data_IF_686051153947
#
_entry.id   IF_686051153947
#
_cell.length_a   1.000
_cell.length_b   1.000
_cell.length_c   1.000
_cell.angle_alpha   90.00
_cell.angle_beta   90.00
_cell.angle_gamma   90.00
#
_symmetry.space_group_name_H-M   'P 1'
#
loop_
_entity.id
_entity.type
_entity.pdbx_description
1 polymer ?
#
# COMPACT_ATOMS: atom_id res chain seq x y z
N UNK A 1 -5.94 0.63 25.85
CA UNK A 1 -6.58 0.18 27.04
C UNK A 1 -6.78 0.63 28.24
N UNK A 2 -8.02 0.58 28.89
CA UNK A 2 -9.14 1.37 30.60
C UNK A 2 -7.94 0.94 31.11
N UNK A 3 -7.73 1.57 32.48
CA UNK A 3 -7.37 1.70 33.61
C UNK A 3 -7.82 0.66 34.62
N UNK A 4 -9.36 0.58 34.49
CA UNK A 4 -10.38 -0.28 35.37
C UNK A 4 -10.26 -1.73 34.83
N UNK A 5 -10.02 -1.76 33.41
CA UNK A 5 -9.48 -3.05 33.00
C UNK A 5 -8.11 -3.88 33.51
N UNK A 6 -7.34 -2.92 33.31
CA UNK A 6 -6.04 -3.57 33.89
C UNK A 6 -5.65 -3.69 35.31
N UNK A 7 -6.89 -3.03 36.11
CA UNK A 7 -6.74 -3.13 37.44
C UNK A 7 -7.14 -4.72 37.47
N UNK A 8 -8.29 -5.32 36.83
CA UNK A 8 -9.13 -6.79 37.21
C UNK A 8 -8.02 -7.84 36.23
N UNK A 9 -7.10 -7.39 35.27
CA UNK A 9 -6.79 -8.11 34.40
C UNK A 9 -4.94 -8.09 35.39
N UNK A 10 -4.44 -7.24 36.33
CA UNK A 10 -3.57 -7.46 37.12
C UNK A 10 -3.89 -9.00 38.07
N UNK A 11 -5.02 -8.40 38.76
CA UNK A 11 -5.61 -9.57 39.91
C UNK A 11 -6.24 -10.71 38.96
N UNK A 12 -6.63 -10.78 37.77
CA UNK A 12 -6.37 -11.77 37.09
C UNK A 12 -4.93 -13.06 36.96
N UNK A 13 -4.43 -11.81 36.50
CA UNK A 13 -2.61 -12.32 36.45
C UNK A 13 -1.90 -13.21 37.74
N UNK A 14 -2.27 -12.04 38.68
CA UNK A 14 -1.83 -12.53 39.90
C UNK A 14 -1.87 -14.02 40.17
N UNK A 15 -2.69 -14.55 40.13
CA UNK A 15 -3.24 -16.25 40.11
C UNK A 15 -1.75 -17.12 39.45
N UNK A 16 -1.24 -16.66 38.71
CA UNK A 16 -0.31 -17.22 37.99
C UNK A 16 0.76 -17.00 38.64
N UNK A 17 1.95 -18.60 38.40
CA UNK A 17 2.92 -18.84 39.54
C UNK A 17 4.46 -18.56 38.76
N UNK A 18 4.06 -18.61 37.43
CA UNK A 18 5.18 -19.00 36.76
C UNK A 18 5.32 -18.20 35.36
N UNK A 19 6.33 -17.61 34.81
CA UNK A 19 6.30 -17.21 33.28
C UNK A 19 7.24 -18.29 32.68
N UNK A 20 6.67 -18.90 31.77
CA UNK A 20 7.13 -20.23 30.86
C UNK A 20 8.26 -19.67 29.80
N UNK A 21 7.50 -18.29 29.31
CA UNK A 21 8.15 -17.85 28.37
C UNK A 21 7.91 -16.29 28.01
N UNK A 22 8.76 -15.33 27.58
CA UNK A 22 8.60 -14.02 27.70
C UNK A 22 9.05 -13.46 26.08
N UNK A 23 8.55 -12.95 25.23
CA UNK A 23 9.67 -12.77 23.54
C UNK A 23 8.57 -11.93 23.10
N UNK A 24 9.03 -10.62 22.56
CA UNK A 24 8.72 -9.68 21.76
C UNK A 24 8.12 -10.13 20.41
N UNK A 25 6.98 -10.06 20.01
CA UNK A 25 6.49 -10.84 18.64
C UNK A 25 5.99 -9.80 17.85
N UNK A 26 5.97 -8.35 17.94
CA UNK A 26 5.57 -7.48 17.08
C UNK A 26 6.86 -6.30 17.75
N UNK A 27 6.74 -4.80 16.79
CA UNK A 27 8.26 -3.74 17.16
C UNK A 27 7.43 -3.56 18.78
N UNK A 28 6.10 -3.30 19.04
CA UNK A 28 5.51 -2.98 20.23
C UNK A 28 4.62 -3.68 20.99
N UNK A 29 5.16 -5.33 20.60
CA UNK A 29 3.84 -6.80 21.37
C UNK A 29 5.19 -7.31 21.93
N UNK A 30 4.60 -7.81 23.28
CA UNK A 30 5.20 -8.89 23.97
C UNK A 30 4.28 -9.84 24.20
N UNK A 31 4.71 -10.88 23.80
CA UNK A 31 4.22 -12.27 24.05
C UNK A 31 4.67 -12.92 25.57
N UNK A 32 3.41 -12.93 26.29
CA UNK A 32 4.05 -13.60 28.00
C UNK A 32 3.30 -15.24 28.41
N UNK A 33 4.06 -16.28 28.18
CA UNK A 33 3.53 -17.43 28.30
C UNK A 33 3.62 -18.05 29.48
N UNK A 34 2.35 -17.78 30.19
CA UNK A 34 2.03 -18.48 31.52
C UNK A 34 2.18 -20.03 31.83
N UNK A 35 1.94 -20.41 32.51
CA UNK A 35 1.62 -22.32 32.68
C UNK A 35 0.71 -22.96 31.88
N UNK A 36 -0.48 -22.13 31.79
CA UNK A 36 -1.44 -22.41 30.66
C UNK A 36 -1.66 -21.53 29.65
N UNK A 37 -1.59 -20.53 29.39
CA UNK A 37 -2.10 -19.51 28.98
C UNK A 37 -0.98 -18.39 28.18
N UNK A 38 -1.27 -17.97 27.18
CA UNK A 38 -0.40 -17.39 26.01
C UNK A 38 -1.33 -15.63 26.14
N UNK A 39 -0.69 -14.61 26.19
CA UNK A 39 -1.09 -13.54 26.44
C UNK A 39 -0.08 -12.28 25.84
N UNK A 40 -0.56 -11.54 24.77
CA UNK A 40 0.01 -10.93 24.41
C UNK A 40 -0.53 -9.46 24.82
N UNK A 41 0.83 -8.37 25.24
CA UNK A 41 0.24 -7.33 25.67
C UNK A 41 0.98 -6.39 24.75
N UNK A 42 0.48 -5.90 23.86
CA UNK A 42 0.24 -4.79 22.79
C UNK A 42 0.37 -3.10 23.07
N UNK A 43 1.62 -2.68 23.18
CA UNK A 43 1.88 -1.84 23.69
C UNK A 43 2.04 -0.42 22.54
N UNK A 44 1.23 -0.96 21.38
CA UNK A 44 1.35 0.32 20.37
C UNK A 44 -0.11 1.60 21.01
N UNK A 45 0.97 2.54 20.18
CA UNK A 45 0.49 4.01 20.91
C UNK A 45 -1.02 4.24 20.92
N UNK A 46 -1.30 4.41 19.76
CA UNK A 46 -2.87 4.44 19.28
C UNK A 46 -3.33 3.37 19.64
N UNK A 47 -3.73 2.31 20.12
CA UNK A 47 -4.32 1.19 20.36
C UNK A 47 -3.39 0.08 20.84
N UNK A 48 -3.20 0.24 22.07
CA UNK A 48 -2.91 -0.64 23.37
C UNK A 48 -3.96 -1.35 23.79
N UNK A 49 -3.57 -3.14 24.05
CA UNK A 49 -4.45 -4.10 23.92
C UNK A 49 -3.48 -5.04 24.88
N UNK A 50 -4.38 -5.89 25.55
CA UNK A 50 -4.12 -7.09 26.16
C UNK A 50 -5.03 -7.89 25.62
N UNK A 51 -4.38 -9.30 24.75
CA UNK A 51 -5.44 -9.92 23.87
C UNK A 51 -4.19 -11.62 24.06
N UNK A 52 -5.27 -12.96 23.60
CA UNK A 52 -5.29 -13.59 22.40
C UNK A 52 -5.18 -13.87 21.53
N UNK A 53 -4.58 -14.61 21.02
CA UNK A 53 -4.14 -14.95 19.55
C UNK A 53 -3.61 -16.13 19.04
N UNK A 54 -4.24 -17.18 19.07
CA UNK A 54 -3.93 -18.29 18.71
C UNK A 54 -3.28 -18.59 17.64
N UNK A 55 -3.62 -17.65 16.49
CA UNK A 55 -3.29 -17.71 15.32
C UNK A 55 -2.11 -16.70 14.83
N UNK A 56 -1.63 -16.30 15.84
CA UNK A 56 -0.38 -14.97 15.68
C UNK A 56 0.53 -15.80 14.94
N UNK A 57 1.31 -14.92 13.30
CA UNK A 57 2.08 -15.64 12.79
C UNK A 57 3.47 -14.20 13.28
N UNK A 58 4.79 -14.60 14.53
CA UNK A 58 5.63 -13.90 13.81
C UNK A 58 5.92 -13.22 13.20
N UNK A 59 5.98 -11.75 13.15
CA UNK A 59 6.49 -11.24 12.06
C UNK A 59 8.13 -11.27 11.74
N UNK A 60 8.66 -11.43 12.82
CA UNK A 60 10.24 -12.00 12.58
C UNK A 60 10.94 -12.44 13.99
N UNK A 61 12.20 -12.76 14.41
CA UNK A 61 12.84 -13.04 15.21
C UNK A 61 13.62 -11.73 15.30
N UNK A 62 13.00 -11.50 16.87
CA UNK A 62 13.86 -10.14 17.38
C UNK A 62 14.94 -10.28 18.14
N UNK A 63 16.06 -9.62 18.20
CA UNK A 63 17.46 -9.63 18.66
C UNK A 63 18.10 -8.87 19.25
N UNK A 64 17.24 -7.45 19.46
CA UNK A 64 17.90 -6.51 20.27
C UNK A 64 18.41 -7.01 21.76
N UNK A 65 19.17 -5.56 22.33
CA UNK A 65 19.51 -5.74 23.73
C UNK A 65 18.25 -6.40 24.79
N UNK A 66 16.93 -5.97 24.75
CA UNK A 66 15.79 -5.76 25.47
C UNK A 66 15.34 -7.15 25.34
N UNK A 67 15.28 -7.55 23.99
CA UNK A 67 14.91 -9.36 23.52
C UNK A 67 15.91 -9.98 24.62
N UNK A 68 17.50 -9.73 24.66
CA UNK A 68 18.26 -10.86 25.48
C UNK A 68 17.74 -10.54 26.63
N UNK A 69 17.80 -9.74 27.32
CA UNK A 69 17.33 -9.60 28.96
C UNK A 69 15.78 -9.95 29.36
N UNK A 70 14.89 -9.66 28.27
CA UNK A 70 13.94 -9.95 28.19
C UNK A 70 13.57 -11.87 28.78
N UNK A 71 14.54 -12.38 27.41
CA UNK A 71 14.50 -14.04 27.56
C UNK A 71 15.04 -14.23 28.85
N UNK A 72 16.46 -13.85 28.91
CA UNK A 72 17.20 -14.33 30.09
C UNK A 72 16.78 -13.97 31.38
N UNK A 73 15.91 -13.26 31.90
CA UNK A 73 15.33 -12.64 33.00
C UNK A 73 14.10 -13.31 33.16
N UNK A 74 13.12 -13.44 32.36
CA UNK A 74 11.45 -14.08 32.16
C UNK A 74 11.44 -14.77 32.15
N UNK A 75 12.02 -15.66 30.76
CA UNK A 75 11.93 -17.14 30.74
C UNK A 75 11.88 -18.11 31.98
N UNK A 76 11.27 -18.91 32.13
CA UNK A 76 11.28 -19.89 33.11
C UNK A 76 11.53 -19.35 34.84
N UNK A 77 11.06 -17.96 34.83
CA UNK A 77 10.64 -16.87 36.17
C UNK A 77 9.57 -17.52 36.73
N UNK A 78 9.47 -17.10 38.54
CA UNK A 78 8.38 -17.06 39.12
C UNK A 78 7.99 -15.77 39.38
N UNK A 79 6.54 -15.61 39.57
CA UNK A 79 5.85 -14.77 39.41
C UNK A 79 5.94 -14.12 41.16
N UNK A 80 5.98 -13.59 41.77
CA UNK A 80 5.98 -12.87 42.88
C UNK A 80 4.52 -11.86 42.98
N UNK A 81 4.69 -11.18 42.70
CA UNK A 81 3.16 -10.20 42.66
C UNK A 81 3.24 -9.54 40.67
N UNK A 82 2.01 -9.34 40.58
CA UNK A 82 1.45 -8.24 39.50
C UNK A 82 0.22 -7.36 40.21
N UNK A 83 0.86 -5.75 39.58
CA UNK A 83 0.09 -4.94 40.03
C UNK A 83 -0.32 -4.08 39.00
N UNK A 84 -1.29 -3.51 39.27
CA UNK A 84 -1.32 -2.41 38.27
C UNK A 84 -1.32 -0.97 39.08
N UNK A 85 -0.32 0.44 38.62
CA UNK A 85 -0.09 0.88 39.64
C UNK A 85 -1.42 2.17 39.76
N UNK A 86 -1.85 2.44 40.96
CA UNK A 86 -2.24 3.53 41.13
C UNK A 86 -2.33 4.89 40.21
N UNK A 87 -3.57 5.50 39.58
CA UNK A 87 -3.54 6.35 38.89
C UNK A 87 -2.53 6.21 37.36
N UNK A 88 -2.28 5.07 37.29
CA UNK A 88 -1.72 4.86 35.88
C UNK A 88 -2.19 3.88 35.37
N UNK A 89 -1.78 3.80 33.67
CA UNK A 89 -1.91 2.40 33.26
C UNK A 89 -0.87 1.89 33.08
N UNK A 90 -0.37 1.19 34.17
CA UNK A 90 1.37 0.64 34.05
C UNK A 90 0.87 -0.70 34.62
N UNK A 91 1.24 -1.87 34.01
CA UNK A 91 1.46 -3.32 34.96
C UNK A 91 2.39 -3.19 35.26
N UNK A 92 2.82 -3.67 36.50
CA UNK A 92 4.10 -4.24 36.83
C UNK A 92 3.85 -5.47 37.55
N UNK A 93 4.87 -6.21 37.08
CA UNK A 93 5.26 -7.49 37.23
C UNK A 93 6.65 -7.91 37.76
N UNK A 94 6.22 -8.21 39.27
CA UNK A 94 8.00 -8.54 39.92
C UNK A 94 7.97 -10.41 39.87
N UNK A 95 9.58 -10.34 39.35
CA UNK A 95 9.95 -11.90 39.05
C UNK A 95 11.38 -12.12 40.06
N UNK A 96 11.10 -13.56 40.33
CA UNK A 96 12.36 -14.27 40.42
C UNK A 96 12.94 -15.01 39.60
N UNK A 97 13.98 -14.91 39.20
CA UNK A 97 14.64 -16.25 38.95
C UNK A 97 15.73 -16.94 39.73
N UNK A 98 15.63 -18.00 39.91
CA UNK A 98 16.46 -19.26 40.78
C UNK A 98 17.92 -19.48 39.88
N UNK A 99 19.16 -18.86 40.09
CA UNK A 99 20.11 -19.35 39.73
C UNK A 99 20.55 -20.59 40.66
N UNK A 100 22.08 -21.09 40.14
CA UNK A 100 22.61 -22.06 40.79
C UNK A 100 23.09 -21.72 41.98
N UNK A 101 23.30 -20.43 42.87
CA UNK A 101 24.02 -19.75 43.63
C UNK A 101 23.12 -18.65 44.40
N UNK A 102 22.14 -18.09 43.68
CA UNK A 102 21.54 -16.73 43.50
C UNK A 102 20.34 -16.56 43.15
N UNK A 103 19.34 -16.16 43.73
CA UNK A 103 17.72 -15.90 43.74
C UNK A 103 17.84 -14.23 43.12
N UNK A 104 17.97 -13.95 41.74
CA UNK A 104 17.53 -12.35 41.49
C UNK A 104 16.22 -12.05 41.46
N UNK A 105 15.80 -10.53 41.81
CA UNK A 105 14.59 -10.28 41.63
C UNK A 105 15.03 -9.29 40.36
N UNK A 106 13.59 -9.26 39.43
CA UNK A 106 13.81 -8.02 38.82
C UNK A 106 12.37 -7.53 38.54
N UNK A 107 12.07 -6.91 37.65
CA UNK A 107 10.42 -5.93 37.60
C UNK A 107 10.86 -5.61 36.43
N UNK A 108 9.71 -6.01 35.33
CA UNK A 108 8.86 -5.57 34.42
C UNK A 108 7.53 -4.57 34.22
N UNK A 109 7.76 -3.56 33.87
CA UNK A 109 6.77 -2.39 34.02
C UNK A 109 6.44 -2.38 32.58
N UNK A 110 5.16 -2.51 31.71
CA UNK A 110 4.50 -2.83 30.89
C UNK A 110 3.63 -1.31 31.22
N UNK A 111 3.61 -0.55 30.17
CA UNK A 111 3.35 1.09 30.22
C UNK A 111 2.51 1.00 29.08
N UNK A 112 1.20 1.38 29.49
CA UNK A 112 -0.03 1.19 28.55
C UNK A 112 -0.57 3.29 28.46
N UNK A 113 0.47 4.25 28.17
CA UNK A 113 0.63 5.29 28.92
C UNK A 113 -0.04 6.08 27.43
N UNK A 114 -0.29 5.72 26.93
CA UNK A 114 -0.47 6.88 25.29
C UNK A 114 0.61 6.95 24.65
N UNK A 115 1.16 8.22 24.57
CA UNK A 115 2.50 8.84 23.65
C UNK A 115 3.51 8.30 24.72
N UNK A 116 3.90 7.75 25.45
CA UNK A 116 4.83 6.94 26.64
C UNK A 116 4.85 5.69 26.57
N UNK A 117 4.21 5.11 25.72
CA UNK A 117 3.99 2.96 26.09
C UNK A 117 5.28 2.78 25.87
N UNK A 118 5.66 2.17 26.48
CA UNK A 118 6.93 1.32 26.68
C UNK A 118 7.07 0.24 27.69
N UNK A 119 7.98 -0.75 27.68
CA UNK A 119 8.26 -1.97 28.53
C UNK A 119 9.58 -1.71 28.76
N UNK A 120 9.63 -1.63 30.42
CA UNK A 120 11.00 -1.46 30.88
C UNK A 120 11.36 -2.17 32.27
N UNK A 121 12.33 -2.83 31.71
CA UNK A 121 12.76 -4.28 32.61
C UNK A 121 13.78 -3.50 34.06
N UNK A 122 13.97 -3.50 34.96
CA UNK A 122 14.72 -3.17 36.14
C UNK A 122 14.78 -4.05 37.45
N UNK A 123 16.36 -3.50 38.05
CA UNK A 123 16.43 -4.72 39.16
C UNK A 123 15.27 -4.00 40.45
N UNK A 124 15.83 -4.66 41.55
CA UNK A 124 15.00 -4.97 43.04
C UNK A 124 14.68 -3.34 43.14
N UNK A 125 15.55 -2.03 42.75
CA UNK A 125 16.17 -0.84 43.09
C UNK A 125 15.05 0.01 42.54
N UNK A 126 14.38 -0.94 41.21
CA UNK A 126 14.31 0.36 40.14
C UNK A 126 15.17 0.67 39.06
N UNK A 127 16.96 0.56 39.00
CA UNK A 127 17.53 0.48 38.04
C UNK A 127 17.53 -0.02 36.79
N UNK A 128 17.22 0.66 35.73
CA UNK A 128 16.65 0.17 34.39
C UNK A 128 17.76 -0.83 34.09
N UNK A 129 17.31 -1.69 33.91
CA UNK A 129 18.24 -2.69 32.98
C UNK A 129 18.29 -2.69 31.79
N UNK A 130 16.94 -2.50 31.34
CA UNK A 130 17.06 -2.42 29.39
C UNK A 130 15.67 -1.72 29.39
N UNK A 131 15.23 -1.70 28.44
CA UNK A 131 13.49 -0.71 27.79
C UNK A 131 13.86 -1.21 26.67
N UNK A 132 12.27 -1.42 25.98
CA UNK A 132 11.85 -1.82 24.81
C UNK A 132 12.54 -0.37 23.81
N UNK A 133 11.86 0.78 24.84
CA UNK A 133 12.29 2.30 24.22
C UNK A 133 13.08 3.50 25.29
N UNK A 134 14.67 3.64 23.96
CA UNK A 134 15.40 4.75 24.97
C UNK A 134 14.59 5.89 25.18
N UNK A 135 14.53 6.63 26.00
CA UNK A 135 13.80 8.15 25.95
C UNK A 135 14.89 8.97 26.67
N UNK A 136 14.74 9.84 26.23
CA UNK A 136 15.84 10.94 26.40
C UNK A 136 15.67 12.35 26.87
N UNK A 137 14.51 12.59 26.13
CA UNK A 137 14.06 13.99 26.07
C UNK A 137 12.41 14.46 26.86
N UNK A 138 12.74 13.51 27.71
CA UNK A 138 11.29 13.86 28.43
C UNK A 138 11.46 14.27 30.35
N UNK A 139 10.25 14.50 31.00
CA UNK A 139 10.42 14.36 32.51
C UNK A 139 11.09 13.34 32.97
N UNK A 140 10.93 12.19 32.30
CA UNK A 140 11.55 10.99 32.47
C UNK A 140 12.50 10.28 31.85
N UNK A 141 13.80 10.45 32.02
CA UNK A 141 14.69 9.61 31.36
C UNK A 141 14.38 8.28 31.48
N UNK A 142 14.75 7.27 30.21
CA UNK A 142 15.03 5.91 29.93
C UNK A 142 16.16 5.36 29.10
N UNK A 143 16.87 4.97 30.02
CA UNK A 143 17.97 4.87 29.99
C UNK A 143 18.71 3.56 30.76
N UNK A 144 19.78 2.35 30.24
CA UNK A 144 19.80 1.82 31.04
C UNK A 144 20.91 2.22 32.25
N UNK A 145 21.29 2.02 33.49
CA UNK A 145 21.86 2.59 34.82
C UNK A 145 20.86 3.83 35.49
N UNK A 146 20.37 4.07 34.43
CA UNK A 146 19.02 4.96 35.27
C UNK A 146 18.20 4.62 36.17
N UNK A 147 17.92 5.24 37.33
CA UNK A 147 17.06 5.05 38.38
C UNK A 147 15.24 5.06 37.34
N UNK A 148 14.70 4.71 36.95
CA UNK A 148 13.34 4.53 36.81
C UNK A 148 12.27 5.25 37.91
N UNK A 149 12.14 6.25 37.58
CA UNK A 149 11.60 7.33 38.10
C UNK A 149 9.56 7.04 37.96
N UNK A 150 9.15 7.30 39.01
CA UNK A 150 7.82 6.83 38.41
C UNK A 150 7.01 7.97 38.33
N UNK A 151 5.65 7.74 37.22
CA UNK A 151 5.03 8.88 36.50
C UNK A 151 4.19 9.46 37.74
N UNK A 152 3.62 10.65 37.34
CA UNK A 152 3.56 11.46 37.97
C UNK A 152 1.58 10.92 38.14
N UNK A 153 0.50 10.72 38.98
CA UNK A 153 -0.11 10.33 39.31
C UNK A 153 -1.55 11.47 37.92
N UNK A 154 -2.40 10.87 37.17
CA UNK A 154 -2.81 11.56 36.72
C UNK A 154 -4.21 11.27 36.76
N UNK A 155 -5.19 12.36 36.89
CA UNK A 155 -6.68 12.36 37.41
C UNK A 155 -7.26 11.48 35.79
N UNK A 156 -7.72 10.10 36.06
CA UNK A 156 -7.90 9.50 34.80
C UNK A 156 -9.01 9.55 34.93
N UNK A 157 -9.99 10.31 33.87
CA UNK A 157 -11.20 10.57 33.17
C UNK A 157 -11.90 9.55 32.37
N UNK A 158 -11.80 7.81 33.38
CA UNK A 158 -12.24 6.68 31.96
C UNK A 158 -14.08 6.99 32.13
N UNK A 159 -14.81 6.67 31.56
CA UNK A 159 -16.33 6.44 31.76
C UNK A 159 -16.45 4.95 32.19
N UNK A 160 -17.16 4.56 33.16
CA UNK A 160 -17.54 3.17 33.63
C UNK A 160 -17.66 2.09 32.76
N UNK A 161 -16.67 1.14 33.18
CA UNK A 161 -16.66 0.44 32.28
C UNK A 161 -17.26 -1.40 33.26
N UNK A 162 -17.69 -1.72 32.45
CA UNK A 162 -18.70 -3.27 33.16
C UNK A 162 -17.42 -3.85 33.59
N UNK A 163 -17.27 -4.62 34.29
CA UNK A 163 -16.42 -5.45 35.77
C UNK A 163 -16.30 -7.02 34.06
N UNK A 164 -15.21 -7.23 33.99
CA UNK A 164 -14.23 -8.59 33.36
C UNK A 164 -14.81 -9.91 34.04
N UNK A 165 -16.22 -10.28 33.28
CA UNK A 165 -16.77 -11.61 33.76
C UNK A 165 -15.91 -13.25 33.39
N UNK A 166 -15.98 -12.36 32.26
CA UNK A 166 -15.04 -13.93 31.48
C UNK A 166 -13.49 -13.14 30.75
N UNK A 167 -12.66 -13.80 31.48
CA UNK A 167 -10.97 -12.98 30.94
C UNK A 167 -11.02 -13.70 29.64
N UNK A 168 -11.08 -15.02 29.35
CA UNK A 168 -11.33 -15.76 28.12
C UNK A 168 -11.66 -15.17 26.82
N UNK A 169 -13.07 -15.13 26.87
CA UNK A 169 -14.08 -14.15 25.88
C UNK A 169 -13.42 -12.43 25.87
N UNK A 170 -13.38 -11.96 26.70
CA UNK A 170 -12.67 -10.84 26.82
C UNK A 170 -11.19 -10.25 26.12
N UNK A 171 -10.25 -11.00 26.39
CA UNK A 171 -8.92 -11.26 25.80
C UNK A 171 -9.02 -11.73 23.56
N UNK A 172 -10.31 -12.65 23.71
CA UNK A 172 -10.48 -12.86 22.18
C UNK A 172 -11.35 -11.83 21.89
N UNK A 173 -12.04 -10.96 22.35
CA UNK A 173 -12.76 -10.12 21.30
C UNK A 173 -11.94 -9.25 21.21
N UNK A 174 -10.76 -8.84 22.47
CA UNK A 174 -9.52 -7.39 22.20
C UNK A 174 -9.08 -8.14 21.30
N UNK A 175 -8.63 -9.28 20.40
CA UNK A 175 -7.76 -9.97 19.68
C UNK A 175 -8.67 -9.30 18.17
N UNK A 176 -10.07 -9.83 18.05
CA UNK A 176 -10.99 -9.18 17.15
C UNK A 176 -10.73 -7.74 16.97
N UNK A 177 -10.52 -6.77 17.96
CA UNK A 177 -10.92 -5.44 17.65
C UNK A 177 -9.54 -4.93 17.04
N UNK A 178 -8.65 -5.13 18.07
CA UNK A 178 -6.94 -5.20 17.53
C UNK A 178 -6.88 -5.30 16.03
N UNK A 179 -7.18 -7.08 15.46
CA UNK A 179 -7.04 -7.02 13.90
C UNK A 179 -7.86 -5.67 13.00
N UNK A 180 -9.31 -5.76 13.71
CA UNK A 180 -10.06 -5.17 12.59
C UNK A 180 -9.60 -3.77 12.64
N UNK A 181 -9.40 -2.92 13.82
CA UNK A 181 -8.41 -1.75 13.89
C UNK A 181 -7.07 -1.43 12.52
N UNK A 182 -6.15 -2.65 12.81
CA UNK A 182 -5.12 -2.64 12.37
C UNK A 182 -5.33 -2.88 10.54
N UNK A 183 -6.39 -3.82 10.03
CA UNK A 183 -6.50 -3.97 8.77
C UNK A 183 -7.54 -2.66 8.54
N UNK A 184 -8.19 -1.61 9.12
CA UNK A 184 -8.73 -0.40 8.88
C UNK A 184 -7.81 0.57 8.87
N UNK A 185 -6.93 0.56 9.62
CA UNK A 185 -6.21 1.63 9.35
C UNK A 185 -4.83 1.22 8.02
N UNK A 186 -4.64 0.02 8.06
CA UNK A 186 -3.99 -0.38 6.69
C UNK A 186 -4.07 -0.03 5.44
N UNK A 187 -5.99 -0.17 5.60
CA UNK A 187 -6.86 0.21 4.22
C UNK A 187 -6.81 1.82 4.50
N UNK A 188 -6.75 2.39 5.48
CA UNK A 188 -7.06 3.99 4.70
C UNK A 188 -5.75 4.17 4.54
N UNK A 189 -4.49 3.98 5.17
CA UNK A 189 -3.42 4.42 4.74
C UNK A 189 -3.25 4.19 2.95
N UNK A 190 -3.43 2.95 2.62
CA UNK A 190 -3.17 2.30 1.18
C UNK A 190 -4.36 3.31 0.31
N UNK A 191 -5.78 3.40 0.85
CA UNK A 191 -6.89 4.16 0.11
C UNK A 191 -6.18 5.69 -0.20
N UNK A 192 -5.57 6.27 0.61
CA UNK A 192 -4.82 7.88 0.79
C UNK A 192 -3.76 7.72 -0.51
N UNK A 193 -3.12 6.67 -0.21
CA UNK A 193 -1.55 6.45 -1.31
C UNK A 193 -2.29 6.43 -2.56
N UNK A 194 -3.26 6.09 -2.70
CA UNK A 194 -3.91 5.76 -3.96
C UNK A 194 -4.54 6.89 -4.94
N UNK A 195 -5.23 7.58 -3.95
CA UNK A 195 -6.35 8.67 -4.25
C UNK A 195 -5.07 10.02 -4.48
N UNK A 196 -4.01 10.28 -3.46
CA UNK A 196 -3.11 11.17 -4.27
C UNK A 196 -2.82 10.69 -5.17
N UNK A 197 -2.21 9.58 -5.80
CA UNK A 197 -1.56 9.30 -7.00
C UNK A 197 -2.40 9.47 -7.98
N UNK A 198 -3.60 9.26 -7.87
CA UNK A 198 -5.06 9.62 -8.86
C UNK A 198 -5.21 11.13 -9.21
N UNK A 199 -4.73 12.22 -7.93
CA UNK A 199 -5.13 13.41 -7.73
C UNK A 199 -4.15 14.23 -8.62
N UNK A 200 -2.66 13.63 -8.28
CA UNK A 200 -1.36 13.99 -8.99
C UNK A 200 -1.73 13.46 -10.49
N UNK A 201 -2.23 12.64 -11.29
CA UNK A 201 -2.68 12.31 -12.19
C UNK A 201 -3.51 12.78 -13.04
N UNK A 202 -4.63 13.43 -12.71
CA UNK A 202 -5.92 14.41 -12.60
C UNK A 202 -5.23 15.89 -12.96
N UNK A 203 -4.18 16.12 -12.24
CA UNK A 203 -3.92 17.98 -11.78
C UNK A 203 -3.47 17.68 -13.64
N UNK A 204 -2.00 16.98 -13.74
CA UNK A 204 -1.52 17.13 -14.96
C UNK A 204 -2.37 16.86 -16.37
N UNK A 205 -2.81 15.74 -16.26
CA UNK A 205 -4.28 15.86 -17.18
C UNK A 205 -4.98 17.03 -17.35
N UNK A 206 -5.14 17.74 -16.38
CA UNK A 206 -5.99 19.14 -16.31
C UNK A 206 -5.03 20.11 -17.32
N UNK A 207 -4.22 20.02 -16.64
CA UNK A 207 -2.86 20.95 -17.33
C UNK A 207 -2.63 20.92 -18.71
N UNK A 208 -2.63 19.67 -19.33
CA UNK A 208 -2.21 19.93 -20.86
C UNK A 208 -2.78 20.80 -21.33
N UNK A 209 -2.11 21.45 -22.44
CA UNK A 209 -2.66 22.16 -23.69
C UNK A 209 -3.45 21.59 -24.57
N UNK A 210 -4.68 22.23 -25.06
CA UNK A 210 -5.91 21.63 -25.97
C UNK A 210 -4.92 21.64 -27.12
N UNK A 211 -5.56 19.95 -27.67
CA UNK A 211 -4.55 19.48 -28.76
C UNK A 211 -5.26 20.54 -30.15
N UNK A 212 -6.64 21.07 -30.17
CA UNK A 212 -7.18 21.26 -30.91
C UNK A 212 -6.74 23.14 -31.58
N UNK A 213 -6.39 23.76 -30.56
CA UNK A 213 -5.87 24.84 -30.03
C UNK A 213 -4.34 24.86 -30.77
N UNK A 214 -3.61 23.49 -30.24
CA UNK A 214 -2.35 23.63 -30.80
C UNK A 214 -2.40 23.46 -32.71
N UNK A 215 -3.21 22.33 -32.85
CA UNK A 215 -3.58 22.30 -34.51
C UNK A 215 -3.76 23.64 -34.96
N UNK A 216 -4.65 24.73 -34.40
CA UNK A 216 -5.19 25.79 -35.49
C UNK A 216 -4.21 26.46 -35.12
N UNK A 217 -3.46 26.70 -34.10
CA UNK A 217 -1.75 27.69 -34.24
C UNK A 217 -0.85 26.52 -35.40
N UNK A 218 -1.30 26.06 -35.33
CA UNK A 218 0.19 24.55 -36.19
C UNK A 218 -0.09 25.50 -37.56
N UNK A 219 -1.30 25.58 -37.87
CA UNK A 219 -2.02 25.61 -39.47
C UNK A 219 -1.97 27.04 -39.74
N UNK A 220 -2.06 28.37 -38.88
CA UNK A 220 -1.69 29.69 -38.82
C UNK A 220 -0.76 29.89 -39.18
N UNK A 221 0.53 29.49 -38.51
CA UNK A 221 1.83 29.45 -39.20
C UNK A 221 2.23 29.06 -40.15
N UNK A 222 1.99 27.85 -40.80
CA UNK A 222 2.23 26.99 -42.11
C UNK A 222 1.33 28.42 -42.90
N UNK A 223 -0.19 28.92 -42.68
CA UNK A 223 -0.37 29.60 -43.76
C UNK A 223 0.90 30.90 -43.55
N UNK A 224 0.92 31.62 -42.84
CA UNK A 224 1.49 32.49 -42.84
C UNK A 224 3.00 32.15 -43.96
N UNK A 225 4.03 30.74 -43.36
CA UNK A 225 4.88 30.64 -44.31
C UNK A 225 4.72 30.35 -46.12
N UNK A 226 3.10 30.10 -46.30
CA UNK A 226 2.68 29.64 -47.39
C UNK A 226 2.62 31.10 -48.24
N UNK A 227 2.25 32.11 -47.18
CA UNK A 227 1.59 33.39 -47.82
C UNK A 227 3.20 34.05 -48.07
N UNK A 228 3.71 34.77 -47.15
CA UNK A 228 5.34 34.95 -47.26
C UNK A 228 5.83 33.86 -48.58
N UNK A 229 6.04 32.80 -49.17
CA UNK A 229 6.25 32.23 -50.16
C UNK A 229 6.17 32.34 -51.52
N UNK A 230 4.62 32.52 -51.39
CA UNK A 230 3.74 33.08 -52.52
C UNK A 230 4.52 34.60 -52.73
N UNK A 231 4.49 35.49 -51.60
CA UNK A 231 4.92 37.09 -52.10
C UNK A 231 5.97 37.45 -52.44
N UNK A 232 7.25 36.34 -52.41
CA UNK A 232 8.27 36.67 -52.36
C UNK A 232 9.07 37.51 -53.59
N UNK A 233 8.58 37.82 -54.71
CA UNK A 233 9.10 38.89 -55.50
C UNK A 233 8.96 39.79 -55.04
N UNK A 234 7.87 40.59 -54.37
CA UNK A 234 6.96 41.63 -53.98
C UNK A 234 7.95 42.40 -52.78
N UNK A 235 8.90 41.21 -51.93
CA UNK A 235 9.57 41.60 -51.18
C UNK A 235 11.47 42.44 -51.48
N UNK A 236 11.87 43.02 -50.83
CA UNK A 236 13.47 43.39 -51.61
C UNK A 236 14.53 43.23 -50.33
N UNK A 237 13.86 41.87 -49.43
CA UNK A 237 14.38 40.91 -48.82
C UNK A 237 14.83 41.52 -47.15
N UNK A 238 15.03 42.87 -46.59
CA UNK A 238 15.17 43.19 -45.62
C UNK A 238 13.80 43.62 -44.71
N UNK A 239 12.90 43.89 -45.10
CA UNK A 239 11.62 44.52 -44.14
C UNK A 239 11.44 43.00 -43.37
N UNK A 240 11.26 44.00 -41.91
CA UNK A 240 10.88 43.10 -40.80
C UNK A 240 9.45 43.15 -40.45
N UNK A 241 8.53 44.23 -40.93
CA UNK A 241 7.57 44.26 -40.73
C UNK A 241 6.62 44.74 -42.21
N UNK A 242 5.51 43.74 -42.37
CA UNK A 242 5.00 43.04 -43.58
C UNK A 242 3.72 43.17 -43.15
N UNK A 243 2.63 44.00 -44.34
CA UNK A 243 1.32 43.33 -44.59
C UNK A 243 0.94 42.96 -45.57
N UNK A 244 0.14 41.79 -45.72
CA UNK A 244 -0.29 40.29 -46.97
C UNK A 244 -2.23 40.46 -46.32
N UNK A 245 -2.54 40.46 -47.47
CA UNK A 245 -3.89 39.84 -47.53
C UNK A 245 -3.76 38.31 -47.39
N UNK A 246 -4.54 37.50 -46.19
CA UNK A 246 -4.98 36.33 -46.09
C UNK A 246 -5.39 35.71 -47.48
N UNK A 247 -5.73 34.16 -47.71
CA UNK A 247 -6.19 33.89 -48.12
C UNK A 247 -8.10 34.00 -48.35
N UNK A 248 -8.47 34.34 -47.69
CA UNK A 248 -9.90 34.96 -47.41
C UNK A 248 -9.87 36.42 -47.66
N UNK A 249 -8.86 37.12 -47.99
CA UNK A 249 -9.05 38.30 -48.17
C UNK A 249 -8.77 39.60 -47.07
N UNK A 250 -8.63 39.15 -46.02
CA UNK A 250 -8.26 39.44 -44.47
C UNK A 250 -6.44 40.19 -44.85
N UNK A 251 -6.63 41.51 -44.15
CA UNK A 251 -5.07 41.78 -43.86
C UNK A 251 -4.62 41.27 -42.83
N UNK A 252 -3.45 40.47 -42.69
CA UNK A 252 -2.50 40.16 -41.65
C UNK A 252 -1.11 41.10 -41.81
N UNK A 253 -0.53 41.75 -40.76
CA UNK A 253 0.63 41.92 -40.17
C UNK A 253 1.21 41.19 -39.63
N UNK A 254 2.37 40.84 -40.34
CA UNK A 254 3.74 39.82 -39.97
C UNK A 254 4.67 40.08 -39.50
N UNK A 255 5.17 40.11 -38.54
CA UNK A 255 6.85 40.37 -37.85
C UNK A 255 7.44 39.50 -38.18
N UNK A 256 9.01 39.80 -38.87
CA UNK A 256 9.80 38.56 -39.44
C UNK A 256 10.97 38.95 -38.61
N UNK A 257 11.63 37.83 -38.17
CA UNK A 257 13.40 37.80 -37.44
C UNK A 257 14.04 37.63 -38.12
N UNK A 258 13.75 37.57 -39.48
CA UNK A 258 15.10 37.69 -40.39
C UNK A 258 14.56 37.86 -41.96
N UNK A 259 15.21 37.23 -43.18
CA UNK A 259 14.96 37.48 -44.97
C UNK A 259 13.46 36.91 -44.89
N UNK A 260 12.63 37.81 -45.52
CA UNK A 260 11.08 37.00 -45.60
C UNK A 260 10.81 35.39 -46.08
N UNK A 261 11.81 34.61 -47.17
CA UNK A 261 12.96 33.09 -47.22
C UNK A 261 12.79 33.05 -46.15
N UNK A 262 13.58 33.02 -44.87
CA UNK A 262 14.40 32.88 -43.85
C UNK A 262 13.14 32.56 -43.04
N UNK A 263 12.09 33.79 -42.77
CA UNK A 263 11.23 33.31 -41.87
C UNK A 263 9.88 32.88 -42.06
N UNK A 264 9.73 32.50 -43.77
CA UNK A 264 8.90 31.76 -44.12
C UNK A 264 9.26 30.17 -43.35
N UNK A 265 10.34 29.59 -43.54
CA UNK A 265 11.14 28.19 -43.13
C UNK A 265 11.44 28.47 -41.33
N UNK A 266 11.28 29.20 -41.10
CA UNK A 266 11.05 29.47 -39.62
C UNK A 266 9.30 29.45 -38.96
N UNK A 267 8.34 29.89 -39.89
CA UNK A 267 6.75 29.53 -39.94
C UNK A 267 6.72 28.35 -39.86
N UNK A 268 7.44 27.57 -40.97
CA UNK A 268 6.75 26.03 -40.92
C UNK A 268 7.32 25.23 -40.08
N UNK A 269 8.62 25.84 -39.09
CA UNK A 269 9.48 24.71 -38.54
C UNK A 269 8.46 24.85 -37.07
N UNK A 270 7.86 26.19 -36.91
CA UNK A 270 7.34 26.13 -36.08
C UNK A 270 5.85 25.49 -35.89
N UNK A 271 5.47 25.70 -37.13
CA UNK A 271 4.01 24.87 -37.13
C UNK A 271 4.53 23.19 -37.28
N UNK A 272 5.17 22.54 -37.82
CA UNK A 272 5.79 21.41 -37.43
C UNK A 272 5.84 20.88 -36.03
N UNK A 273 6.38 21.68 -35.53
CA UNK A 273 6.54 21.43 -33.56
C UNK A 273 5.41 21.51 -32.86
N UNK A 274 4.55 22.41 -33.42
CA UNK A 274 2.88 22.50 -32.82
C UNK A 274 2.31 21.27 -33.27
N UNK A 275 2.32 21.04 -34.81
CA UNK A 275 1.81 19.25 -35.00
C UNK A 275 2.19 18.36 -33.61
N UNK A 276 3.73 18.69 -33.82
CA UNK A 276 4.32 17.02 -33.42
C UNK A 276 3.49 17.58 -31.59
N UNK A 277 3.81 18.61 -31.18
CA UNK A 277 3.05 18.97 -29.45
C UNK A 277 1.85 18.35 -29.67
N UNK A 278 0.87 19.05 -30.36
CA UNK A 278 -0.47 18.28 -30.54
C UNK A 278 -0.82 16.82 -30.53
N UNK A 279 -0.13 16.03 -31.25
CA UNK A 279 0.01 14.31 -31.40
C UNK A 279 -0.19 14.10 -29.95
N UNK A 280 1.28 14.63 -29.71
CA UNK A 280 2.19 13.86 -27.99
C UNK A 280 1.13 14.41 -26.71
N UNK A 281 0.64 15.79 -26.75
CA UNK A 281 -0.57 16.07 -26.03
C UNK A 281 -1.65 14.72 -25.84
N UNK A 282 -1.98 14.73 -27.01
CA UNK A 282 -3.24 13.45 -26.90
C UNK A 282 -2.39 11.91 -26.59
N UNK A 283 -1.61 11.40 -27.24
CA UNK A 283 -1.03 10.54 -26.55
C UNK A 283 -0.97 10.14 -25.00
N UNK A 284 -0.31 11.30 -24.67
CA UNK A 284 -0.43 11.93 -22.88
C UNK A 284 -1.31 11.55 -22.06
N UNK A 285 -2.92 12.58 -22.74
CA UNK A 285 -3.95 12.48 -22.12
C UNK A 285 -4.45 10.94 -22.31
N UNK A 286 -4.33 10.25 -23.24
CA UNK A 286 -4.70 8.87 -23.14
C UNK A 286 -4.36 7.80 -22.37
N UNK A 287 -2.63 7.75 -22.09
CA UNK A 287 -2.04 7.36 -21.37
C UNK A 287 -2.32 7.34 -19.64
N UNK A 288 -2.79 9.05 -19.73
CA UNK A 288 -2.75 9.64 -18.00
C UNK A 288 -4.32 8.74 -17.73
N UNK A 289 -5.45 9.20 -18.73
CA UNK A 289 -6.51 8.58 -18.46
C UNK A 289 -6.70 7.01 -17.97
N UNK A 290 -6.21 5.82 -18.92
CA UNK A 290 -5.64 4.36 -18.70
C UNK A 290 -5.45 4.45 -17.10
N UNK A 291 -3.97 4.91 -17.06
CA UNK A 291 -3.77 4.85 -15.34
C UNK A 291 -4.65 5.30 -14.15
N UNK A 292 -5.16 6.34 -14.50
CA UNK A 292 -6.36 6.66 -13.46
C UNK A 292 -7.74 5.39 -13.20
N UNK A 293 -7.90 5.44 -14.47
CA UNK A 293 -9.09 4.22 -14.79
C UNK A 293 -8.37 2.81 -13.70
N UNK A 294 -7.02 2.44 -14.06
CA UNK A 294 -6.56 1.35 -13.39
C UNK A 294 -6.38 1.52 -11.83
N UNK A 295 -6.21 2.69 -11.46
CA UNK A 295 -6.11 3.63 -10.36
C UNK A 295 -7.36 3.17 -9.19
N UNK A 296 -8.28 3.69 -10.10
CA UNK A 296 -9.51 3.92 -9.67
C UNK A 296 -10.50 2.16 -9.40
N UNK A 297 -10.16 1.46 -10.41
CA UNK A 297 -10.12 0.14 -9.80
C UNK A 297 -9.20 -0.56 -8.75
N UNK A 298 -8.42 -0.58 -8.74
CA UNK A 298 -7.73 -0.53 -7.50
C UNK A 298 -8.11 -0.45 -6.17
N UNK A 299 -8.29 1.00 -6.21
CA UNK A 299 -9.05 1.70 -4.84
C UNK A 299 -10.48 1.12 -4.79
N UNK A 300 -11.28 0.68 -5.47
CA UNK A 300 -12.38 -0.73 -5.73
C UNK A 300 -12.05 -1.59 -4.93
N UNK A 301 -11.19 -2.24 -5.38
CA UNK A 301 -10.95 -3.54 -4.56
C UNK A 301 -9.98 -3.59 -3.36
N UNK A 302 -9.38 -1.83 -2.69
CA UNK A 302 -9.09 -2.04 -1.80
C UNK A 302 -9.75 -1.80 -0.76
N UNK A 303 -11.12 -1.27 -1.21
CA UNK A 303 -12.57 -0.93 -0.56
C UNK A 303 -13.21 -2.02 -0.11
N UNK A 304 -13.45 -3.27 -0.61
CA UNK A 304 -13.85 -4.67 -0.96
C UNK A 304 -12.80 -5.47 0.10
N UNK A 305 -11.59 -5.32 0.11
CA UNK A 305 -10.95 -6.14 0.75
C UNK A 305 -11.01 -6.06 2.04
N UNK A 306 -11.58 -7.52 2.86
CA UNK A 306 -11.82 -8.08 3.86
C UNK A 306 -10.98 -8.19 5.29
N UNK A 307 -9.43 -8.67 4.86
CA UNK A 307 -8.71 -9.09 5.39
C UNK A 307 -7.08 -8.52 5.07
N UNK A 308 -6.41 -8.35 5.69
CA UNK A 308 -4.91 -8.23 5.75
C UNK A 308 -4.19 -8.89 5.01
N UNK A 309 -4.57 -10.51 4.30
CA UNK A 309 -3.91 -11.06 3.19
C UNK A 309 -4.35 -10.38 1.88
N UNK A 310 -6.13 -10.42 2.13
CA UNK A 310 -6.21 -9.16 0.32
C UNK A 310 -5.58 -7.55 0.37
N UNK A 311 -5.34 -7.12 1.45
CA UNK A 311 -4.56 -5.73 1.52
C UNK A 311 -3.11 -5.93 0.85
N UNK A 312 -2.20 -7.18 1.30
CA UNK A 312 -1.15 -7.30 1.24
C UNK A 312 -1.02 -7.97 -0.56
N UNK A 313 -1.73 -8.58 -0.76
CA UNK A 313 -1.91 -8.97 -2.53
C UNK A 313 -2.47 -7.33 -3.07
N UNK A 314 -2.73 -6.55 -2.78
CA UNK A 314 -3.49 -4.88 -3.36
C UNK A 314 -2.51 -4.48 -3.19
N UNK A 315 -1.03 -4.49 -2.72
CA UNK A 315 -0.36 -3.81 -2.68
C UNK A 315 1.27 -4.67 -3.05
N UNK A 316 1.48 -4.02 -4.56
CA UNK A 316 2.48 -4.45 -5.01
C UNK A 316 3.73 -4.14 -4.23
N UNK A 317 4.25 -5.09 -3.55
CA UNK A 317 5.48 -5.17 -2.62
C UNK A 317 6.56 -4.57 -3.68
N UNK A 318 7.10 -3.49 -3.84
CA UNK A 318 8.22 -2.76 -4.19
C UNK A 318 9.51 -3.68 -3.38
N UNK A 319 9.64 -5.31 -4.04
CA UNK A 319 10.42 -6.51 -3.79
C UNK A 319 11.39 -5.65 -4.84
N UNK A 320 12.79 -5.24 -4.01
CA UNK A 320 13.72 -4.29 -3.87
C UNK A 320 14.40 -4.80 -5.59
N UNK A 321 14.92 -3.91 -6.39
CA UNK A 321 16.42 -3.92 -7.13
C UNK A 321 16.60 -5.10 -7.60
N UNK A 322 16.93 -6.36 -7.03
CA UNK A 322 17.46 -7.30 -7.59
C UNK A 322 17.31 -8.15 -8.40
N UNK A 323 15.97 -7.67 -9.33
CA UNK A 323 16.05 -9.17 -10.56
C UNK A 323 15.52 -7.80 -11.45
N UNK A 324 15.89 -6.75 -11.86
CA UNK A 324 15.31 -5.67 -12.54
C UNK A 324 15.73 -6.03 -14.09
N UNK A 325 16.28 -6.94 -14.25
CA UNK A 325 16.93 -6.91 -15.96
C UNK A 325 15.73 -7.71 -16.72
N UNK A 326 15.19 -8.17 -16.48
CA UNK A 326 14.31 -9.24 -17.16
C UNK A 326 12.67 -8.52 -16.88
N UNK A 327 12.33 -7.87 -16.77
CA UNK A 327 11.32 -7.41 -16.11
C UNK A 327 10.56 -5.86 -16.65
N UNK A 328 11.68 -5.22 -17.12
CA UNK A 328 11.09 -3.84 -18.01
C UNK A 328 10.24 -3.73 -18.83
N UNK A 329 9.63 -5.10 -19.72
CA UNK A 329 9.38 -4.69 -20.79
C UNK A 329 7.68 -4.88 -20.10
N UNK A 330 7.39 -5.43 -19.74
CA UNK A 330 6.16 -6.13 -18.49
C UNK A 330 5.49 -4.85 -17.67
N UNK A 331 6.25 -3.90 -17.38
CA UNK A 331 6.39 -3.25 -16.06
C UNK A 331 5.57 -2.03 -16.66
N UNK A 332 5.93 -1.51 -17.62
CA UNK A 332 4.67 -0.02 -18.44
C UNK A 332 3.15 -0.18 -18.51
N UNK A 333 3.44 -1.20 -19.33
CA UNK A 333 1.33 -1.50 -19.90
C UNK A 333 0.96 -2.47 -18.75
N UNK A 334 1.60 -3.22 -18.19
CA UNK A 334 0.59 -4.06 -17.06
C UNK A 334 0.83 -4.31 -15.66
N UNK A 335 0.08 -4.97 -14.74
CA UNK A 335 0.60 -4.94 -13.15
C UNK A 335 0.63 -6.65 -12.89
N UNK A 336 0.73 -6.41 -11.99
CA UNK A 336 1.76 -7.53 -11.61
C UNK A 336 1.10 -7.93 -9.86
N UNK A 337 0.54 -9.01 -9.53
CA UNK A 337 0.04 -9.33 -8.27
C UNK A 337 0.22 -10.62 -7.79
N UNK A 338 1.00 -10.91 -6.81
CA UNK A 338 1.16 -12.13 -6.21
C UNK A 338 0.16 -13.07 -5.11
N UNK A 339 -0.63 -14.11 -5.76
CA UNK A 339 -1.80 -14.69 -4.85
C UNK A 339 -0.85 -15.96 -4.75
N UNK A 340 -0.54 -16.07 -2.73
CA UNK A 340 0.20 -17.07 -2.70
C UNK A 340 1.17 -17.43 -3.39
N UNK A 341 1.48 -18.52 -3.86
CA UNK A 341 3.17 -18.94 -5.18
C UNK A 341 2.57 -17.85 -6.76
N UNK A 342 1.50 -17.89 -6.53
CA UNK A 342 0.84 -17.32 -7.99
C UNK A 342 1.73 -16.54 -8.58
N UNK A 343 1.97 -15.67 -9.64
CA UNK A 343 1.77 -14.20 -10.27
C UNK A 343 1.13 -14.38 -11.01
N UNK A 344 0.23 -13.40 -10.98
CA UNK A 344 -0.81 -12.81 -12.02
C UNK A 344 -0.62 -11.51 -12.74
N UNK A 345 -0.62 -11.77 -13.82
CA UNK A 345 0.23 -10.05 -14.65
C UNK A 345 -1.84 -9.84 -15.26
N UNK A 346 -1.79 -8.40 -14.96
CA UNK A 346 -2.98 -7.76 -15.60
C UNK A 346 -2.74 -7.14 -16.55
N UNK A 347 -3.48 -6.96 -17.70
CA UNK A 347 -3.20 -5.70 -18.88
C UNK A 347 -3.63 -4.68 -18.04
N UNK A 348 -3.18 -3.43 -18.83
CA UNK A 348 -3.76 -1.82 -18.28
C UNK A 348 -4.18 -1.40 -19.60
N UNK A 349 -4.44 -1.65 -20.85
CA UNK A 349 -4.24 -1.40 -22.16
C UNK A 349 -4.59 -2.35 -23.03
N UNK A 350 -4.63 -2.03 -24.37
CA UNK A 350 -4.38 -2.76 -25.42
C UNK A 350 -3.20 -3.54 -25.95
N UNK A 351 -2.17 -2.25 -25.93
CA UNK A 351 -0.63 -2.89 -25.86
C UNK A 351 -0.10 -3.75 -24.55
N UNK A 352 -0.77 -3.84 -22.91
CA UNK A 352 -0.90 -4.52 -22.31
C UNK A 352 -1.33 -5.92 -22.41
N UNK A 353 -2.07 -6.25 -22.93
CA UNK A 353 -2.57 -7.40 -23.12
C UNK A 353 -2.05 -8.14 -24.47
N UNK A 354 -1.60 -7.19 -25.25
CA UNK A 354 -0.99 -7.45 -25.82
C UNK A 354 0.47 -8.57 -26.23
N UNK A 355 0.67 -7.34 -24.84
CA UNK A 355 2.46 -8.17 -24.60
C UNK A 355 2.00 -9.33 -23.45
N UNK A 356 1.28 -9.16 -22.73
CA UNK A 356 0.95 -10.53 -22.15
C UNK A 356 0.62 -11.79 -22.54
N UNK A 357 0.24 -11.85 -24.27
CA UNK A 357 -0.41 -12.95 -24.52
C UNK A 357 0.92 -13.28 -25.27
N UNK A 358 1.58 -12.53 -25.71
CA UNK A 358 3.13 -12.67 -26.45
C UNK A 358 4.26 -13.28 -25.20
N UNK A 359 4.07 -12.61 -23.48
CA UNK A 359 4.49 -13.71 -22.41
C UNK A 359 3.84 -14.55 -22.08
N UNK A 360 2.66 -14.73 -22.35
CA UNK A 360 2.05 -16.28 -21.65
C UNK A 360 3.01 -17.55 -22.39
N UNK A 361 3.25 -18.71 -21.13
CA UNK A 361 3.01 -20.43 -22.22
C UNK A 361 2.12 -20.86 -22.13
N UNK A 362 2.35 -22.21 -23.16
CA UNK A 362 0.91 -22.48 -22.84
C UNK A 362 0.08 -23.30 -21.75
N UNK A 363 0.94 -23.50 -20.63
CA UNK A 363 0.34 -24.23 -19.55
C UNK A 363 0.00 -23.17 -18.60
N UNK A 364 -0.03 -21.10 -19.02
CA UNK A 364 -0.27 -20.53 -18.27
C UNK A 364 -1.57 -20.40 -18.78
N UNK A 365 -2.83 -19.95 -17.20
CA UNK A 365 -4.23 -19.77 -17.35
C UNK A 365 -4.70 -18.31 -17.99
N UNK A 366 -5.14 -17.78 -18.86
CA UNK A 366 -6.03 -16.56 -19.34
C UNK A 366 -7.18 -16.21 -18.93
N UNK A 367 -7.63 -15.41 -18.54
CA UNK A 367 -8.85 -15.33 -18.11
C UNK A 367 -9.50 -13.89 -18.94
N UNK A 368 -10.71 -13.36 -19.39
CA UNK A 368 -11.20 -12.46 -19.81
C UNK A 368 -12.70 -12.37 -19.28
N UNK A 369 -13.48 -11.34 -19.35
CA UNK A 369 -14.61 -10.96 -20.00
C UNK A 369 -15.37 -11.91 -20.92
N UNK A 370 -16.29 -12.71 -20.55
CA UNK A 370 -17.63 -13.35 -21.23
C UNK A 370 -17.84 -11.91 -22.38
N UNK A 371 -18.48 -11.86 -23.73
CA UNK A 371 -18.81 -11.43 -24.62
C UNK A 371 -18.46 -9.99 -24.23
N UNK A 372 -17.46 -9.23 -23.83
CA UNK A 372 -17.54 -7.90 -23.55
C UNK A 372 -15.78 -7.93 -23.18
N UNK A 373 -15.26 -6.54 -24.11
CA UNK A 373 -14.72 -5.72 -23.81
C UNK A 373 -13.41 -6.18 -22.25
N UNK A 374 -12.20 -6.18 -22.60
CA UNK A 374 -12.00 -6.51 -21.00
C UNK A 374 -10.12 -6.35 -20.88
N UNK A 375 -9.59 -6.19 -19.46
CA UNK A 375 -8.65 -6.33 -19.62
C UNK A 375 -8.03 -7.52 -19.19
N UNK A 376 -6.77 -8.03 -19.72
CA UNK A 376 -6.13 -9.63 -20.05
C UNK A 376 -5.88 -10.16 -18.70
N UNK A 377 -5.82 -10.93 -18.16
CA UNK A 377 -5.38 -11.58 -17.09
C UNK A 377 -4.54 -13.10 -17.26
N UNK A 378 -3.22 -13.51 -16.84
CA UNK A 378 -2.43 -14.15 -16.66
C UNK A 378 -2.55 -14.83 -15.62
N UNK A 379 -2.50 -16.02 -15.14
CA UNK A 379 -1.86 -16.65 -14.05
C UNK A 379 -0.65 -17.71 -14.40
N UNK A 380 0.39 -17.19 -14.10
CA UNK A 380 1.62 -18.11 -14.60
C UNK A 380 1.92 -18.76 -13.58
N UNK A 381 2.09 -20.17 -13.96
CA UNK A 381 1.92 -21.38 -14.11
C UNK A 381 2.45 -22.35 -14.66
N UNK A 382 3.17 -23.23 -14.28
CA UNK A 382 3.33 -24.68 -14.72
C UNK A 382 2.58 -26.20 -13.75
N UNK A 383 1.94 -25.84 -13.12
CA UNK A 383 0.59 -26.55 -12.39
C UNK A 383 -0.48 -27.00 -13.52
N UNK A 384 -0.64 -28.17 -12.83
CA UNK A 384 -1.90 -28.85 -14.12
C UNK A 384 -3.02 -28.42 -13.25
N UNK A 385 -3.08 -27.97 -12.35
CA UNK A 385 -4.32 -27.41 -11.16
C UNK A 385 -4.08 -25.90 -10.74
N UNK A 386 -4.92 -24.99 -11.01
CA UNK A 386 -4.83 -23.36 -9.46
C UNK A 386 -5.62 -23.77 -9.43
N UNK A 387 -5.48 -23.41 -7.28
CA UNK A 387 -6.22 -23.32 -6.54
C UNK A 387 -7.35 -22.66 -7.00
N UNK A 388 -8.73 -22.53 -6.33
CA UNK A 388 -9.82 -22.17 -6.54
C UNK A 388 -10.28 -20.55 -6.28
N UNK A 389 -9.46 -20.27 -4.87
CA UNK A 389 -9.41 -19.03 -4.47
C UNK A 389 -8.39 -17.69 -5.44
N UNK A 390 -7.28 -18.95 -6.31
CA UNK A 390 -5.97 -18.03 -6.86
C UNK A 390 -7.09 -17.16 -8.34
N UNK A 391 -7.95 -18.71 -9.06
CA UNK A 391 -8.78 -18.21 -10.20
C UNK A 391 -9.81 -17.25 -9.53
N UNK A 392 -10.28 -17.34 -8.87
CA UNK A 392 -11.55 -16.18 -8.36
C UNK A 392 -10.99 -15.14 -8.00
N UNK A 393 -9.60 -14.76 -7.39
CA UNK A 393 -9.12 -13.53 -7.47
C UNK A 393 -8.68 -13.01 -8.65
N UNK A 394 -8.02 -13.76 -9.27
CA UNK A 394 -7.68 -12.92 -11.04
C UNK A 394 -8.93 -12.89 -11.62
N UNK A 395 -10.33 -13.74 -11.54
CA UNK A 395 -11.34 -13.21 -11.95
C UNK A 395 -11.92 -11.99 -11.61
N UNK A 396 -11.56 -11.83 -10.32
CA UNK A 396 -12.42 -10.42 -9.70
C UNK A 396 -11.35 -9.56 -10.27
N UNK A 397 -10.20 -9.52 -10.32
CA UNK A 397 -9.05 -8.29 -11.27
C UNK A 397 -9.53 -8.14 -12.54
N UNK A 398 -9.93 -8.83 -13.49
CA UNK A 398 -10.40 -9.25 -14.48
C UNK A 398 -11.83 -8.33 -14.69
N UNK A 399 -12.95 -8.15 -13.83
CA UNK A 399 -14.02 -7.24 -13.80
C UNK A 399 -13.83 -5.86 -13.31
N UNK A 400 -12.78 -5.63 -12.30
CA UNK A 400 -12.54 -4.84 -11.62
C UNK A 400 -11.38 -3.69 -12.55
N UNK A 401 -10.84 -4.24 -13.24
CA UNK A 401 -10.41 -3.48 -14.14
C UNK A 401 -10.96 -3.20 -15.72
N UNK A 402 -12.40 -3.99 -15.46
CA UNK A 402 -12.82 -3.50 -16.96
C UNK A 402 -13.98 -2.93 -17.16
N UNK A 403 -14.49 -2.92 -16.12
CA UNK A 403 -15.85 -2.71 -15.84
C UNK A 403 -15.97 -1.24 -14.58
N UNK A 404 -16.65 -0.22 -14.59
CA UNK A 404 -17.20 0.55 -13.89
C UNK A 404 -18.45 0.07 -12.83
N UNK A 405 -19.78 -0.53 -13.62
CA UNK A 405 -20.72 -0.70 -13.03
C UNK A 405 -20.65 -1.90 -12.08
N UNK A 406 -21.49 -1.38 -10.89
CA UNK A 406 -22.44 -3.03 -10.17
C UNK A 406 -22.95 -3.56 -10.76
N UNK A 407 -22.75 -5.21 -10.90
CA UNK A 407 -23.31 -5.99 -11.34
C UNK A 407 -23.27 -7.33 -11.66
N UNK A 408 -23.22 -8.36 -11.75
CA UNK A 408 -23.05 -10.01 -12.80
C UNK A 408 -22.58 -10.20 -13.61
N UNK A 409 -20.74 -10.46 -13.39
CA UNK A 409 -20.09 -10.59 -14.72
C UNK A 409 -19.61 -11.90 -14.49
N UNK A 410 -19.38 -12.63 -16.28
CA UNK A 410 -18.68 -13.97 -16.44
C UNK A 410 -17.66 -13.36 -16.74
N UNK A 411 -16.80 -14.43 -16.07
CA UNK A 411 -15.56 -14.55 -16.77
C UNK A 411 -14.81 -15.60 -16.91
N UNK A 412 -14.63 -15.94 -18.48
CA UNK A 412 -14.03 -16.97 -19.52
C UNK A 412 -12.45 -17.09 -19.15
N UNK A 413 -12.22 -18.80 -18.13
CA UNK A 413 -10.90 -18.76 -18.13
C UNK A 413 -10.59 -20.16 -19.20
N UNK A 414 -9.28 -20.23 -19.53
CA UNK A 414 -8.85 -21.46 -20.13
C UNK A 414 -6.78 -21.45 -20.05
N UNK A 415 -6.61 -22.54 -20.80
CA UNK A 415 -5.25 -22.01 -21.05
C UNK A 415 -4.98 -21.32 -22.12
N UNK A 416 -3.81 -21.38 -22.13
CA UNK A 416 -3.09 -20.38 -23.23
C UNK A 416 -2.68 -21.05 -24.42
N UNK A 417 -2.61 -22.36 -24.57
CA UNK A 417 -2.30 -23.00 -25.18
C UNK A 417 -4.04 -23.28 -26.42
N UNK A 418 -5.22 -23.19 -25.60
CA UNK A 418 -6.28 -22.82 -26.52
C UNK A 418 -6.59 -21.72 -26.97
N UNK A 419 -5.37 -20.69 -27.20
CA UNK A 419 -6.11 -19.43 -27.78
C UNK A 419 -5.19 -19.11 -29.04
N UNK A 420 -5.85 -18.64 -29.85
CA UNK A 420 -5.83 -18.18 -31.25
C UNK A 420 -5.77 -17.05 -31.33
N UNK A 421 -4.73 -15.66 -31.45
CA UNK A 421 -4.76 -14.38 -31.70
C UNK A 421 -5.44 -14.17 -33.19
N UNK A 422 -5.99 -12.98 -33.05
CA UNK A 422 -6.44 -12.45 -34.30
C UNK A 422 -5.63 -10.94 -34.35
N UNK A 423 -6.42 -9.99 -34.71
CA UNK A 423 -6.12 -8.09 -34.44
C UNK A 423 -5.59 -7.91 -33.31
N UNK A 424 -4.47 -7.17 -33.50
CA UNK A 424 -4.44 -6.88 -32.21
C UNK A 424 -4.23 -7.75 -30.30
N UNK A 425 -4.91 -7.04 -29.76
CA UNK A 425 -5.38 -8.13 -28.80
C UNK A 425 -6.74 -9.07 -28.86
N UNK A 426 -7.51 -8.99 -29.77
CA UNK A 426 -8.43 -9.61 -30.29
C UNK A 426 -8.04 -11.23 -30.22
N UNK A 427 -8.71 -12.12 -29.40
CA UNK A 427 -8.39 -13.76 -29.25
C UNK A 427 -9.49 -14.32 -29.54
N UNK A 428 -9.49 -15.84 -30.01
CA UNK A 428 -10.58 -16.73 -30.22
C UNK A 428 -10.00 -17.59 -29.55
N UNK A 429 -10.99 -18.62 -28.94
CA UNK A 429 -10.42 -19.82 -27.47
C UNK A 429 -11.60 -20.57 -27.29
N UNK A 430 -11.02 -21.97 -27.10
CA UNK A 430 -11.83 -23.32 -26.79
C UNK A 430 -11.48 -23.42 -25.81
N UNK A 431 -11.63 -24.46 -25.28
CA UNK A 431 -11.78 -25.81 -23.82
C UNK A 431 -11.95 -24.47 -22.25
N UNK A 432 -12.85 -24.15 -22.87
CA UNK A 432 -12.85 -22.83 -21.51
C UNK A 432 -13.95 -23.06 -20.49
N UNK A 433 -13.53 -22.68 -19.11
CA UNK A 433 -14.69 -22.50 -17.98
C UNK A 433 -14.91 -20.97 -18.18
N UNK A 434 -15.89 -20.96 -17.08
CA UNK A 434 -16.72 -19.57 -16.68
C UNK A 434 -16.72 -19.28 -14.62
N UNK A 435 -16.42 -18.30 -14.46
CA UNK A 435 -16.40 -17.58 -13.27
C UNK A 435 -17.62 -16.64 -13.29
N UNK A 436 -18.47 -16.70 -12.09
CA UNK A 436 -19.13 -15.62 -11.64
C UNK A 436 -18.61 -14.96 -10.27
N UNK A 437 -18.54 -13.12 -11.05
CA UNK A 437 -18.09 -12.73 -9.99
C UNK A 437 -19.10 -11.34 -9.86
N UNK A 438 -19.32 -11.48 -8.59
CA UNK A 438 -20.70 -10.27 -8.11
C UNK A 438 -19.82 -8.62 -8.17
N UNK A 439 -20.19 -7.90 -8.72
CA UNK A 439 -18.94 -6.29 -8.19
C UNK A 439 -20.44 -5.52 -7.40
N UNK A 440 -19.84 -4.97 -6.51
CA UNK A 440 -20.77 -4.33 -5.30
C UNK A 440 -20.70 -2.82 -6.06
#
# INVERSE_FOLDING_TARGET
>A
MKYAHLVQIASYLSKFKKISQAKRVSDMAILIEFSSEKIIFDLNKSNSAIYKDDELKEAKIYQAPFDNVLKKRFNASHIKSVECLKDNRILKFTCTQSGSYKSENFILYLEFTGRFTNAVITDENNVIIEALRHIDNSYRKIETGEVLKELPAIAIKEKPCEPITDFEAFFRSEAVRINEARIASLKEAKLTSVQKKIDSMSEILNSLEDKDELMKKSEEFANYGTLLLANLANFKGYEREICLKDFDGNEIKLTLSDTPKSSANEFYSRSKKLRAKALGVEIEKRNLSEKIEFLEGLKSLLKEAKNAYELEILSPKNKAKQRERQIKDVSENAEIFYVREFKILVGRNEKGNINLLDLAKKDDIWLHLKDAPSAHVIIKTNKSKVPEDVLEMAAKFCVEFSVKGAGRYEVDYTKRENLRRENGANVTYTNYKTIIINKG
#
